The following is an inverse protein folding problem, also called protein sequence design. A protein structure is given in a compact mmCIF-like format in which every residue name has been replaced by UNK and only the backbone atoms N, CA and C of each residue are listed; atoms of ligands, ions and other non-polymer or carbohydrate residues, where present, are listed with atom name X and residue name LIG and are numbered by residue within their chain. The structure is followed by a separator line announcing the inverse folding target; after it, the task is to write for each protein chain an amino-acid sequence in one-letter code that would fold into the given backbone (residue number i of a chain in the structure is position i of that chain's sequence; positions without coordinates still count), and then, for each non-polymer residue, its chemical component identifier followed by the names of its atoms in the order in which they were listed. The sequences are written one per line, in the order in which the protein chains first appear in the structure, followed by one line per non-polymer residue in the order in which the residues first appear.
data_IF_693532014994
#
_entry.id   IF_693532014994
#
_cell.length_a   1.000
_cell.length_b   1.000
_cell.length_c   1.000
_cell.angle_alpha   90.00
_cell.angle_beta   90.00
_cell.angle_gamma   90.00
#
_symmetry.space_group_name_H-M   'P 1'
#
loop_
_entity.id
_entity.type
_entity.pdbx_description
1 polymer ?
#
# COMPACT_ATOMS: atom_id res chain seq x y z
N UNK A 1 2.09 -19.10 6.60
CA UNK A 1 2.01 -17.71 6.61
C UNK A 1 2.88 -17.04 5.22
N UNK A 2 4.08 -17.26 4.96
CA UNK A 2 4.54 -16.57 4.36
C UNK A 2 3.77 -16.38 2.77
N UNK A 3 2.92 -17.56 2.32
CA UNK A 3 2.32 -17.67 1.75
C UNK A 3 0.86 -17.31 1.21
N UNK A 4 0.28 -16.95 2.35
CA UNK A 4 -0.78 -16.24 2.89
C UNK A 4 -0.93 -14.83 3.01
N UNK A 5 0.40 -14.13 3.29
CA UNK A 5 0.70 -12.53 2.77
C UNK A 5 1.05 -12.02 0.96
N UNK A 6 1.53 -13.39 0.66
CA UNK A 6 1.91 -13.34 -0.94
C UNK A 6 0.77 -13.27 -1.47
N UNK A 7 -0.37 -13.99 -1.35
CA UNK A 7 -1.75 -13.99 -1.86
C UNK A 7 -2.49 -12.83 -2.02
N UNK A 8 -2.28 -12.48 -0.88
CA UNK A 8 -2.96 -10.87 -0.16
C UNK A 8 -2.26 -9.73 -0.75
N UNK A 9 -0.73 -9.79 -1.00
CA UNK A 9 -0.35 -8.58 -1.82
C UNK A 9 -0.66 -9.39 -3.70
N UNK A 10 -0.57 -10.04 -4.07
CA UNK A 10 -0.73 -10.50 -5.30
C UNK A 10 -1.59 -9.68 -5.53
N UNK A 11 -3.40 -9.88 -4.80
CA UNK A 11 -4.48 -9.76 -5.05
C UNK A 11 -4.83 -8.63 -5.50
N UNK A 12 -3.85 -7.67 -3.91
CA UNK A 12 -3.90 -6.32 -4.05
C UNK A 12 -3.09 -5.19 -5.09
N UNK A 13 -2.46 -6.13 -5.92
CA UNK A 13 -1.36 -5.79 -7.43
C UNK A 13 -2.63 -6.24 -8.52
N UNK A 14 -3.41 -6.78 -8.61
CA UNK A 14 -4.51 -7.35 -9.48
C UNK A 14 -5.47 -6.18 -9.43
N UNK A 15 -6.10 -5.76 -8.12
CA UNK A 15 -6.84 -4.92 -8.48
C UNK A 15 -6.53 -3.70 -8.66
N UNK A 16 -5.24 -3.35 -8.26
CA UNK A 16 -4.69 -2.19 -8.78
C UNK A 16 -4.14 -2.29 -10.24
N UNK A 17 -3.87 -2.81 -11.15
CA UNK A 17 -4.33 -3.26 -12.20
C UNK A 17 -4.95 -2.88 -12.98
N UNK A 18 -6.29 -3.52 -12.23
CA UNK A 18 -7.75 -3.99 -13.30
C UNK A 18 -8.49 -2.35 -12.79
N UNK A 19 -8.22 -1.51 -11.87
CA UNK A 19 -8.85 -0.22 -11.46
C UNK A 19 -8.07 0.95 -12.11
N UNK A 20 -6.77 0.65 -12.74
CA UNK A 20 -6.06 1.91 -13.55
C UNK A 20 -6.98 2.79 -13.90
N UNK A 21 -7.56 3.43 -13.96
CA UNK A 21 -8.31 5.29 -14.83
C UNK A 21 -9.28 5.09 -14.45
N UNK A 22 -10.20 4.51 -13.13
CA UNK A 22 -11.14 4.52 -12.12
C UNK A 22 -10.52 5.47 -10.72
N UNK A 23 -11.29 6.72 -10.56
CA UNK A 23 -11.26 7.12 -9.30
C UNK A 23 -11.05 6.69 -8.15
N UNK A 24 -12.58 5.99 -8.34
CA UNK A 24 -12.93 4.80 -6.79
C UNK A 24 -11.74 4.29 -6.62
N UNK A 25 -11.79 3.42 -7.26
CA UNK A 25 -10.52 2.43 -7.07
C UNK A 25 -9.71 2.82 -6.37
N UNK A 26 -8.90 4.15 -7.41
CA UNK A 26 -7.67 4.54 -6.36
C UNK A 26 -7.79 5.00 -5.18
N UNK A 27 -8.92 5.77 -4.91
CA UNK A 27 -9.13 6.11 -3.18
C UNK A 27 -9.21 4.60 -2.47
N UNK A 28 -9.85 3.85 -2.83
CA UNK A 28 -10.25 2.59 -2.68
C UNK A 28 -8.47 1.38 -1.81
N UNK A 29 -7.68 1.84 -2.82
CA UNK A 29 -6.76 1.40 -3.02
C UNK A 29 -5.61 2.05 -2.36
N UNK A 30 -5.59 3.36 -2.22
CA UNK A 30 -4.92 4.24 -1.04
C UNK A 30 -5.71 3.91 0.66
N UNK A 31 -6.35 3.96 0.86
CA UNK A 31 -7.28 3.25 1.77
C UNK A 31 -6.20 2.21 1.99
N UNK A 32 -7.04 1.42 1.73
CA UNK A 32 -6.07 -0.38 1.93
C UNK A 32 -4.37 -0.28 2.37
N UNK A 33 -3.54 -0.10 1.48
CA UNK A 33 -2.68 0.52 1.46
C UNK A 33 -2.18 1.04 3.06
N UNK A 34 -2.77 2.06 2.92
CA UNK A 34 -2.06 2.94 4.58
C UNK A 34 -3.04 2.19 5.49
N UNK A 35 -3.86 1.50 5.61
CA UNK A 35 -4.38 0.49 6.31
C UNK A 35 -3.47 -0.94 6.72
N UNK A 36 -2.51 -1.51 5.75
CA UNK A 36 -1.55 -2.31 5.67
C UNK A 36 -0.49 -1.70 6.38
N UNK A 37 -0.33 -0.84 6.21
CA UNK A 37 0.80 0.35 6.65
C UNK A 37 0.68 0.53 7.88
N UNK A 38 -0.52 0.92 8.49
CA UNK A 38 -0.90 1.02 9.96
C UNK A 38 -0.55 -0.49 10.92
N UNK A 39 -1.15 -1.16 10.09
CA UNK A 39 -0.83 -2.61 10.87
C UNK A 39 0.18 -2.88 11.31
N UNK A 40 1.26 -2.43 10.13
CA UNK A 40 3.00 -3.20 10.09
C UNK A 40 3.61 -2.03 11.26
N UNK A 41 3.27 -1.08 11.11
CA UNK A 41 3.50 -0.23 12.25
C UNK A 41 2.98 -0.71 13.86
N UNK A 42 1.82 -1.24 13.72
CA UNK A 42 1.19 -1.91 15.44
C UNK A 42 1.77 -3.30 15.41
N UNK A 43 2.33 -3.56 14.46
CA UNK A 43 2.63 -4.99 15.01
C UNK A 43 4.37 -4.84 15.23
N UNK A 44 5.22 -3.35 15.04
CA UNK A 44 6.35 -3.58 15.01
C UNK A 44 7.56 -3.91 13.85
N UNK A 45 6.50 -4.34 12.86
CA UNK A 45 7.16 -5.06 11.53
C UNK A 45 7.78 -3.44 10.91
N UNK A 46 9.15 -3.96 11.09
CA UNK A 46 9.99 -2.95 10.04
C UNK A 46 10.80 -3.17 8.69
N UNK A 47 10.26 -2.91 7.89
CA UNK A 47 10.86 -2.60 6.00
C UNK A 47 11.73 -2.06 5.81
N UNK A 48 13.08 -2.63 5.97
CA UNK A 48 13.99 -2.02 5.17
C UNK A 48 13.97 -1.12 3.87
N UNK A 49 15.03 -0.19 3.72
CA UNK A 49 14.67 0.41 2.19
C UNK A 49 15.28 -0.75 1.48
N UNK A 50 16.25 -1.86 1.86
CA UNK A 50 16.61 -2.39 0.72
C UNK A 50 15.34 -3.42 0.30
N UNK A 51 14.54 -3.90 1.73
CA UNK A 51 13.03 -5.10 1.20
C UNK A 51 12.15 -4.40 0.06
N UNK A 52 11.98 -2.99 0.33
CA UNK A 52 11.18 -2.27 -0.39
C UNK A 52 12.06 -2.08 -2.03
N UNK A 53 12.98 -1.59 -2.12
CA UNK A 53 13.92 -1.69 -3.57
C UNK A 53 13.94 -3.10 -3.89
N UNK A 54 14.40 -4.26 -3.24
CA UNK A 54 13.87 -5.64 -3.54
C UNK A 54 12.50 -5.83 -4.47
N UNK A 55 11.54 -5.77 -3.50
CA UNK A 55 10.18 -5.87 -4.17
C UNK A 55 10.00 -4.86 -5.39
N UNK A 56 10.60 -3.64 -5.16
CA UNK A 56 10.13 -2.97 -6.83
C UNK A 56 11.09 -3.01 -7.87
N UNK A 57 12.21 -3.89 -7.61
CA UNK A 57 13.20 -4.63 -8.71
C UNK A 57 12.28 -5.92 -9.12
N UNK A 58 12.02 -6.76 -8.21
CA UNK A 58 11.48 -8.04 -8.56
C UNK A 58 9.99 -7.66 -9.20
N UNK A 59 8.92 -6.39 -8.81
CA UNK A 59 7.76 -6.57 -9.23
C UNK A 59 7.89 -5.92 -10.87
N UNK A 60 8.63 -5.41 -11.07
CA UNK A 60 9.26 -4.41 -12.13
C UNK A 60 9.86 -5.69 -13.48
N UNK A 61 10.73 -6.33 -12.97
CA UNK A 61 11.04 -7.64 -13.44
C UNK A 61 10.26 -8.65 -14.27
N UNK A 62 9.22 -9.02 -13.10
CA UNK A 62 8.53 -9.97 -13.47
C UNK A 62 7.21 -9.58 -14.33
N UNK A 63 6.99 -8.59 -14.05
CA UNK A 63 5.83 -7.54 -15.08
C UNK A 63 6.56 -7.26 -16.40
N UNK A 64 7.58 -6.83 -16.62
CA UNK A 64 8.54 -6.39 -17.46
C UNK A 64 8.68 -7.53 -18.62
N UNK A 65 8.73 -8.48 -17.65
CA UNK A 65 9.26 -10.11 -18.57
C UNK A 65 8.58 -10.27 -19.91
N UNK A 66 6.94 -10.16 -19.90
CA UNK A 66 6.34 -9.75 -20.90
C UNK A 66 5.82 -8.86 -21.78
N UNK A 67 6.09 -7.49 -21.30
CA UNK A 67 6.33 -6.59 -22.03
C UNK A 67 6.92 -5.28 -21.20
N UNK A 68 7.84 -5.05 -22.01
CA UNK A 68 9.08 -4.01 -21.76
C UNK A 68 8.89 -2.86 -21.93
N UNK A 69 7.76 -2.02 -23.01
CA UNK A 69 7.52 -0.92 -23.26
C UNK A 69 6.43 -0.17 -22.16
N UNK A 70 5.93 -1.44 -21.01
CA UNK A 70 5.26 -0.37 -20.00
C UNK A 70 6.05 -0.12 -19.00
N UNK A 71 7.67 -0.66 -18.90
CA UNK A 71 8.21 -0.71 -18.01
C UNK A 71 8.12 0.43 -16.50
N UNK A 72 8.08 1.96 -17.58
CA UNK A 72 7.89 2.96 -16.81
C UNK A 72 6.33 2.97 -16.00
N UNK A 73 5.58 2.80 -16.89
CA UNK A 73 4.21 2.55 -16.10
C UNK A 73 4.31 1.66 -14.53
N UNK A 74 4.69 0.99 -14.97
CA UNK A 74 4.95 -0.28 -13.83
C UNK A 74 5.86 0.17 -12.85
N UNK A 75 6.82 1.01 -13.12
CA UNK A 75 7.57 1.97 -11.86
C UNK A 75 7.09 3.03 -11.03
N UNK A 76 6.17 3.64 -11.81
CA UNK A 76 5.02 4.23 -11.05
C UNK A 76 4.02 3.66 -10.34
N UNK A 77 3.69 2.69 -10.63
CA UNK A 77 2.89 1.79 -9.81
C UNK A 77 3.27 1.44 -8.45
N UNK A 78 4.51 0.74 -8.37
CA UNK A 78 5.67 0.44 -7.51
C UNK A 78 5.50 1.51 -6.36
N UNK A 79 5.99 2.15 -7.13
CA UNK A 79 5.87 3.84 -6.57
C UNK A 79 5.06 3.98 -5.50
N UNK A 80 3.55 4.19 -6.05
CA UNK A 80 2.30 4.10 -5.57
C UNK A 80 2.43 3.85 -4.56
N UNK A 81 2.22 2.07 -4.59
CA UNK A 81 2.34 1.49 -3.45
C UNK A 81 3.07 1.40 -2.18
N UNK A 82 4.29 2.06 -2.70
CA UNK A 82 5.73 2.17 -1.46
C UNK A 82 4.79 3.65 -1.26
N UNK A 83 4.59 4.40 -1.37
CA UNK A 83 4.42 5.67 -0.84
C UNK A 83 3.01 5.48 0.44
N UNK A 84 2.18 4.89 -0.36
CA UNK A 84 1.12 4.49 -0.06
C UNK A 84 1.07 4.20 1.81
N UNK A 85 1.72 2.79 1.38
CA UNK A 85 2.17 2.61 2.55
C UNK A 85 2.77 2.82 3.51
N UNK A 86 3.68 3.81 3.23
CA UNK A 86 4.69 4.33 4.01
C UNK A 86 3.81 5.40 4.69
N UNK A 87 3.15 5.94 3.92
CA UNK A 87 1.90 6.84 4.02
C UNK A 87 1.00 6.66 5.59
N UNK A 88 0.88 5.28 5.46
CA UNK A 88 -0.17 4.43 6.68
C UNK A 88 0.66 4.07 7.67
N UNK A 89 2.54 4.18 7.53
CA UNK A 89 2.77 3.77 8.44
C UNK A 89 3.25 5.61 9.33
N UNK A 90 3.39 6.25 9.02
CA UNK A 90 3.41 7.79 9.49
C UNK A 90 2.28 8.09 10.41
N UNK A 91 1.38 8.19 9.25
CA UNK A 91 -0.48 8.64 9.73
C UNK A 91 -0.40 7.14 11.05
N UNK A 92 -0.62 7.50 11.97
CA UNK A 92 -0.98 6.65 13.39
C UNK A 92 -2.54 6.67 13.19
N UNK A 93 -2.71 5.04 13.19
CA UNK A 93 -4.17 4.80 13.20
C UNK A 93 -5.36 6.21 13.50
N UNK A 94 -6.20 6.69 12.16
CA UNK A 94 -7.04 7.64 12.52
C UNK A 94 -7.95 6.55 13.13
N UNK A 95 -8.22 6.22 14.41
CA UNK A 95 -9.57 5.47 14.79
C UNK A 95 -10.36 6.67 14.63
N UNK A 96 -11.37 6.43 13.77
CA UNK A 96 -12.49 6.89 13.36
C UNK A 96 -13.16 6.54 14.89
N UNK A 97 -13.38 7.64 16.06
CA UNK A 97 -13.82 7.14 17.03
C UNK A 97 -14.69 8.30 17.29
N UNK A 98 -15.93 8.36 16.69
CA UNK A 98 -16.77 8.93 17.24
C UNK A 98 -17.18 9.36 18.17
N UNK A 99 -17.86 10.13 18.89
CA UNK A 99 -18.40 10.42 20.18
C UNK A 99 -17.64 10.92 21.14
N UNK A 100 -18.19 12.31 21.67
CA UNK A 100 -18.34 13.07 22.98
C UNK A 100 -17.13 13.61 23.38
N UNK A 101 -17.10 15.05 22.62
CA UNK A 101 -16.51 16.41 23.61
C UNK A 101 -17.22 17.01 24.14
N UNK A 102 -17.60 16.52 25.54
CA UNK A 102 -18.23 17.01 26.46
C UNK A 102 -17.03 17.20 27.29
N UNK A 103 -16.72 18.61 27.19
CA UNK A 103 -15.69 19.26 27.98
C UNK A 103 -16.16 20.70 28.32
N UNK A 104 -16.80 20.67 29.51
CA UNK A 104 -16.92 21.65 30.58
C UNK A 104 -15.41 21.99 30.83
N UNK A 105 -15.01 23.79 30.63
CA UNK A 105 -14.30 24.14 31.60
C UNK A 105 -14.16 25.79 31.53
N UNK A 106 -15.14 26.32 31.93
CA UNK A 106 -15.00 27.58 33.26
C UNK A 106 -16.38 28.39 32.84
#
# INVERSE_FOLDING_TARGET
MVTAEAQRITRLVEEMVEGIGDQSTESLLTKRLNCIGAMHKTACVVISADMWNLFKSVLIAEIARDNHEHCKLWSRLACFIIREFKQGQHQGVIHERGTSSVRGYR
#
